data_IF_994309683886
#
_entry.id   IF_994309683886
#
_cell.length_a   1.000
_cell.length_b   1.000
_cell.length_c   1.000
_cell.angle_alpha   90.00
_cell.angle_beta   90.00
_cell.angle_gamma   90.00
#
_symmetry.space_group_name_H-M   'P 1'
#
loop_
_entity.id
_entity.type
_entity.pdbx_description
1 polymer ?
#
# COMPACT_ATOMS: atom_id res chain seq x y z
N UNK A 1 -11.79 -7.64 -0.90
CA UNK A 1 -10.76 -6.44 0.05
C UNK A 1 -11.77 -5.57 0.83
N UNK A 2 -12.50 -5.29 0.14
CA UNK A 2 -13.82 -4.61 1.05
C UNK A 2 -14.22 -5.16 2.27
N UNK A 3 -14.44 -5.91 2.24
CA UNK A 3 -15.33 -6.50 3.74
C UNK A 3 -14.25 -7.41 4.44
N UNK A 4 -12.78 -7.22 4.06
CA UNK A 4 -12.18 -8.16 5.40
C UNK A 4 -11.19 -6.85 5.61
N UNK A 5 -11.60 -5.31 5.06
CA UNK A 5 -11.31 -4.27 6.15
C UNK A 5 -11.43 -3.80 6.94
N UNK A 6 -11.11 -3.38 8.13
CA UNK A 6 -11.43 -2.93 8.99
C UNK A 6 -12.84 -2.14 9.02
N UNK A 7 -13.96 -2.41 10.18
CA UNK A 7 -15.08 -1.33 9.89
C UNK A 7 -15.39 -0.01 10.16
N UNK A 8 -14.06 0.37 11.10
CA UNK A 8 -13.96 1.80 11.73
C UNK A 8 -12.78 2.58 10.43
N UNK A 9 -12.04 1.64 9.53
CA UNK A 9 -11.72 1.98 8.15
C UNK A 9 -11.94 1.53 7.11
N UNK A 10 -13.25 1.63 6.64
CA UNK A 10 -13.34 1.01 5.46
C UNK A 10 -12.47 1.56 4.05
N UNK A 11 -12.05 0.54 3.36
CA UNK A 11 -11.73 0.99 2.11
C UNK A 11 -12.66 0.80 0.94
N UNK A 12 -12.68 1.82 0.10
CA UNK A 12 -13.49 1.87 -0.89
C UNK A 12 -12.82 2.17 -2.61
N UNK A 13 -13.57 1.63 -3.66
CA UNK A 13 -13.77 2.00 -4.87
C UNK A 13 -13.47 3.49 -5.31
N UNK A 14 -12.34 4.16 -5.68
CA UNK A 14 -12.08 5.30 -6.36
C UNK A 14 -11.75 6.21 -5.01
N UNK A 15 -11.33 5.27 -4.15
CA UNK A 15 -10.75 6.11 -2.92
C UNK A 15 -8.99 6.19 -3.45
N UNK A 16 -8.44 6.13 -4.53
CA UNK A 16 -7.08 5.74 -4.59
C UNK A 16 -6.48 4.28 -4.29
N UNK A 17 -5.16 4.97 -4.12
CA UNK A 17 -4.33 3.47 -3.65
C UNK A 17 -4.50 3.05 -2.44
N UNK A 18 -4.44 1.55 -2.13
CA UNK A 18 -4.73 1.27 -1.02
C UNK A 18 -3.07 0.91 -0.37
N UNK A 19 -2.66 1.64 0.71
CA UNK A 19 -1.50 1.08 1.73
C UNK A 19 -1.65 0.36 2.68
N UNK A 20 -1.52 -0.60 2.52
CA UNK A 20 -1.50 -2.03 3.34
C UNK A 20 -1.02 -2.27 4.27
N UNK A 21 -1.44 -2.44 5.74
CA UNK A 21 -0.93 -2.99 6.72
C UNK A 21 -1.27 -4.15 7.46
N UNK A 22 -0.15 -5.04 7.92
CA UNK A 22 -0.51 -6.17 9.19
C UNK A 22 0.31 -6.39 9.84
N UNK A 23 -0.19 -6.22 11.48
CA UNK A 23 0.36 -6.53 12.81
C UNK A 23 1.53 -7.69 12.84
N UNK A 24 0.84 -9.06 12.11
CA UNK A 24 2.15 -9.95 11.64
C UNK A 24 2.58 -9.79 10.82
N UNK A 25 3.19 -8.40 10.08
CA UNK A 25 3.92 -8.14 8.64
C UNK A 25 4.09 -9.47 7.76
N UNK A 26 2.48 -9.64 7.35
CA UNK A 26 1.95 -10.24 6.29
C UNK A 26 2.17 -9.14 4.98
N UNK A 27 1.95 -8.56 5.28
CA UNK A 27 2.19 -6.88 4.42
C UNK A 27 3.53 -6.63 5.08
N UNK A 28 4.44 -5.85 4.34
CA UNK A 28 5.66 -5.69 4.81
C UNK A 28 5.46 -4.15 4.92
N UNK A 29 5.02 -3.38 4.77
CA UNK A 29 4.63 -2.16 5.72
C UNK A 29 4.82 -1.80 6.82
N UNK A 30 5.52 -0.46 7.12
CA UNK A 30 5.76 -0.56 8.39
C UNK A 30 5.95 1.16 8.38
N UNK A 31 5.60 1.31 9.49
CA UNK A 31 5.68 3.13 9.67
C UNK A 31 6.64 3.77 8.68
N UNK A 32 7.44 3.55 8.54
CA UNK A 32 8.85 4.49 7.95
C UNK A 32 8.67 4.43 6.41
N UNK A 33 8.17 2.85 5.56
CA UNK A 33 8.18 3.27 4.58
C UNK A 33 6.62 3.86 4.00
N UNK A 34 5.24 3.18 4.93
CA UNK A 34 4.45 3.94 4.57
C UNK A 34 4.18 5.05 4.48
N UNK A 35 4.93 6.18 5.60
CA UNK A 35 5.31 7.41 5.59
C UNK A 35 5.98 8.26 4.30
N UNK A 36 7.37 7.22 4.06
CA UNK A 36 7.80 7.50 2.47
C UNK A 36 6.94 7.48 1.29
N UNK A 37 5.99 6.59 0.88
CA UNK A 37 4.92 6.02 0.23
C UNK A 37 4.35 7.16 0.08
N UNK A 38 3.71 7.33 1.26
CA UNK A 38 2.53 8.83 1.44
C UNK A 38 3.09 10.22 1.45
N UNK A 39 4.48 10.08 1.41
CA UNK A 39 4.77 11.53 1.39
C UNK A 39 4.73 11.62 -0.96
N UNK A 40 5.26 10.66 -1.23
CA UNK A 40 5.80 10.57 -3.13
C UNK A 40 4.08 11.14 -3.56
N UNK A 41 3.07 10.20 -2.73
CA UNK A 41 1.57 10.09 -2.89
C UNK A 41 0.84 11.92 -3.09
N UNK A 42 1.45 12.08 -2.10
CA UNK A 42 1.26 14.02 -1.53
C UNK A 42 1.92 14.58 -2.61
N UNK A 43 3.30 14.09 -2.84
CA UNK A 43 3.70 15.33 -4.02
C UNK A 43 3.53 15.15 -5.42
N UNK A 44 2.26 13.60 -5.73
CA UNK A 44 1.94 13.51 -6.80
C UNK A 44 0.70 13.84 -7.39
N UNK A 45 -0.71 14.33 -5.70
CA UNK A 45 -1.68 14.47 -5.74
C UNK A 45 -2.25 13.27 -6.44
N UNK A 46 -2.09 12.41 -5.53
CA UNK A 46 -2.89 10.55 -5.28
C UNK A 46 -3.15 10.18 -4.49
N UNK A 47 -4.46 10.58 -4.13
CA UNK A 47 -5.18 9.61 -3.46
C UNK A 47 -4.34 8.60 -2.40
N UNK A 48 -4.49 8.49 -1.43
CA UNK A 48 -3.87 7.20 -0.86
C UNK A 48 -5.00 6.50 0.81
N UNK A 49 -5.63 5.68 0.49
CA UNK A 49 -6.21 4.93 1.58
C UNK A 49 -5.47 3.93 2.24
N UNK A 50 -5.92 3.50 3.91
CA UNK A 50 -4.98 2.71 4.80
C UNK A 50 -5.93 1.42 4.58
N UNK A 51 -5.36 0.03 4.20
CA UNK A 51 -6.02 -0.92 4.60
C UNK A 51 -5.36 -1.80 5.74
N UNK A 52 -6.13 -2.20 6.64
CA UNK A 52 -5.75 -3.31 8.07
C UNK A 52 -6.83 -4.23 7.66
N UNK A 53 -6.52 -5.47 8.10
CA UNK A 53 -7.51 -6.54 8.30
C UNK A 53 -8.25 -6.72 9.59
N UNK A 54 -9.68 -6.88 9.17
CA UNK A 54 -10.08 -7.20 10.67
C UNK A 54 -9.02 -7.98 12.01
N UNK A 55 -9.88 -7.76 12.84
CA UNK A 55 -8.93 -8.81 14.06
C UNK A 55 -9.59 -10.24 14.27
N UNK A 56 -10.88 -10.49 13.55
CA UNK A 56 -11.17 -11.78 13.37
C UNK A 56 -10.89 -12.79 12.04
N UNK A 57 -10.23 -11.67 11.06
CA UNK A 57 -10.00 -12.54 9.60
C UNK A 57 -8.86 -12.92 9.40
N UNK A 58 -8.20 -13.84 8.93
CA UNK A 58 -6.77 -14.13 8.94
C UNK A 58 -6.60 -13.27 7.43
N UNK A 59 -5.26 -12.18 7.58
CA UNK A 59 -4.60 -11.89 6.08
C UNK A 59 -3.56 -12.87 5.79
N UNK A 60 -4.02 -12.79 4.22
CA UNK A 60 -3.00 -13.32 3.23
C UNK A 60 -1.99 -12.82 3.23
N UNK A 61 -0.59 -13.24 2.62
CA UNK A 61 0.92 -12.51 2.58
C UNK A 61 1.02 -12.40 0.84
N UNK A 62 1.78 -11.44 1.01
CA UNK A 62 2.17 -10.77 -0.69
C UNK A 62 3.73 -11.20 -0.87
N UNK A 63 4.29 -11.12 -1.67
CA UNK A 63 5.39 -11.12 -2.34
C UNK A 63 6.85 -10.21 -1.96
N UNK A 64 6.14 -9.04 -1.27
CA UNK A 64 6.75 -8.59 -0.01
C UNK A 64 7.63 -9.37 0.85
N UNK A 65 6.77 -9.81 1.65
CA UNK A 65 6.60 -10.90 2.81
C UNK A 65 7.62 -12.02 2.25
N UNK A 66 7.84 -12.19 0.93
CA UNK A 66 8.54 -13.24 0.44
C UNK A 66 9.95 -12.92 0.64
N UNK A 67 10.29 -11.57 -0.22
CA UNK A 67 11.47 -11.16 -0.76
C UNK A 67 11.96 -10.33 0.73
N UNK A 68 11.44 -9.81 1.40
CA UNK A 68 11.72 -9.41 2.74
C UNK A 68 12.74 -10.63 3.55
N UNK A 69 12.96 -12.16 3.42
CA UNK A 69 13.13 -13.20 3.27
C UNK A 69 14.74 -12.88 3.16
N UNK A 70 15.50 -12.42 2.09
CA UNK A 70 16.53 -12.18 0.71
C UNK A 70 16.57 -10.73 0.70
N UNK A 71 15.87 -9.70 0.79
CA UNK A 71 16.23 -8.46 0.71
C UNK A 71 15.89 -7.55 1.77
N UNK A 72 16.92 -7.41 2.37
CA UNK A 72 16.80 -6.72 3.87
C UNK A 72 16.30 -4.95 3.68
N UNK A 73 15.69 -4.36 2.78
CA UNK A 73 15.05 -2.70 2.40
C UNK A 73 13.73 -2.45 2.88
N UNK A 74 13.27 -1.20 2.69
CA UNK A 74 11.98 -0.75 3.68
C UNK A 74 10.85 -1.14 2.05
N UNK A 75 10.02 -1.79 2.50
CA UNK A 75 9.27 -2.27 1.39
C UNK A 75 7.62 -1.93 1.66
N UNK A 76 7.36 -1.45 1.13
CA UNK A 76 5.43 -0.79 1.24
C UNK A 76 4.79 -1.54 0.25
N UNK A 77 3.40 -2.40 0.85
CA UNK A 77 2.78 -2.97 -0.25
C UNK A 77 1.67 -2.38 0.25
N UNK A 78 1.32 -2.26 -1.18
CA UNK A 78 0.38 -1.29 -2.03
C UNK A 78 -0.79 -2.12 -2.96
N UNK A 79 -2.19 -1.58 -3.37
CA UNK A 79 -2.71 -2.23 -4.67
C UNK A 79 -4.55 -1.21 -4.57
N UNK A 80 -5.00 -1.67 -5.41
CA UNK A 80 -6.37 -0.94 -5.27
C UNK A 80 -7.36 -1.68 -4.70
N UNK A 81 -8.54 -1.08 -4.11
CA UNK A 81 -9.59 -1.50 -3.73
C UNK A 81 -10.40 -2.50 -4.77
N UNK A 82 -10.88 -3.56 -4.61
CA UNK A 82 -11.24 -4.77 -4.95
C UNK A 82 -12.69 -5.35 -4.77
N UNK A 83 -13.70 -5.47 -5.34
CA UNK A 83 -14.88 -6.88 -5.33
C UNK A 83 -14.33 -7.77 -5.32
N UNK A 84 -14.60 -8.72 -4.67
CA UNK A 84 -14.91 -10.17 -4.94
C UNK A 84 -13.10 -10.48 -5.75
N UNK A 85 -12.41 -9.90 -4.90
CA UNK A 85 -10.72 -10.59 -5.33
C UNK A 85 -10.69 -12.28 -5.10
N UNK A 86 -9.63 -12.62 -6.31
CA UNK A 86 -9.68 -14.27 -6.11
C UNK A 86 -10.91 -14.62 -7.18
N UNK A 87 -12.17 -13.94 -7.33
CA UNK A 87 -13.29 -14.70 -8.13
C UNK A 87 -12.97 -14.46 -9.61
N UNK A 88 -13.66 -15.15 -10.21
CA UNK A 88 -13.59 -15.71 -11.58
C UNK A 88 -14.29 -14.05 -12.30
N UNK A 89 -14.70 -13.37 -11.77
CA UNK A 89 -15.50 -11.81 -11.66
C UNK A 89 -14.49 -10.79 -10.59
N UNK A 90 -13.61 -10.11 -11.19
CA UNK A 90 -13.76 -8.78 -10.26
C UNK A 90 -14.10 -7.60 -10.80
N UNK A 91 -13.76 -6.71 -9.31
CA UNK A 91 -14.37 -5.32 -9.80
C UNK A 91 -13.15 -4.45 -9.02
N UNK A 92 -12.80 -3.23 -9.82
CA UNK A 92 -12.08 -2.12 -9.91
C UNK A 92 -12.19 -1.15 -10.12
N UNK A 93 -11.88 0.10 -9.60
CA UNK A 93 -12.29 1.58 -10.01
C UNK A 93 -11.40 1.72 -11.14
N UNK A 94 -11.41 2.42 -12.38
CA UNK A 94 -10.73 3.09 -13.06
C UNK A 94 -9.94 4.17 -12.60
N UNK A 95 -10.44 4.49 -11.97
CA UNK A 95 -9.85 5.86 -10.96
C UNK A 95 -8.62 5.29 -10.24
N UNK A 96 -8.75 4.12 -9.86
CA UNK A 96 -7.88 3.42 -8.19
C UNK A 96 -6.52 2.85 -9.04
N UNK A 97 -7.02 2.53 -10.55
CA UNK A 97 -5.74 2.05 -11.69
C UNK A 97 -5.46 3.44 -12.55
N UNK A 98 -5.76 4.60 -12.44
CA UNK A 98 -4.87 5.92 -12.98
C UNK A 98 -4.41 6.16 -11.87
N UNK A 99 -4.80 6.37 -10.43
CA UNK A 99 -4.18 6.80 -9.44
C UNK A 99 -2.56 6.02 -9.23
N UNK A 100 -2.92 4.59 -9.15
CA UNK A 100 -1.90 3.39 -8.95
C UNK A 100 -0.89 3.87 -10.08
N UNK A 101 -1.32 4.05 -11.40
CA UNK A 101 -0.20 4.40 -12.30
C UNK A 101 0.77 5.81 -11.94
N UNK A 102 0.03 6.53 -11.34
CA UNK A 102 0.61 7.84 -11.28
C UNK A 102 1.12 7.89 -9.62
N UNK A 103 0.77 7.36 -8.84
CA UNK A 103 1.64 6.79 -7.22
C UNK A 103 3.19 5.67 -8.50
N UNK A 104 2.74 5.15 -8.62
CA UNK A 104 4.13 3.95 -9.21
C UNK A 104 5.07 5.21 -10.18
N UNK A 105 4.57 6.14 -11.09
CA UNK A 105 5.33 7.05 -12.03
C UNK A 105 6.15 7.42 -11.08
N UNK A 106 5.18 8.37 -9.89
CA UNK A 106 6.36 9.32 -9.19
C UNK A 106 7.56 8.59 -8.02
N UNK A 107 6.97 7.21 -7.43
CA UNK A 107 8.02 6.71 -7.34
C UNK A 107 9.29 6.56 -7.93
N UNK A 108 9.21 6.02 -9.06
CA UNK A 108 10.00 5.66 -10.03
C UNK A 108 10.66 7.24 -10.43
N UNK A 109 10.11 8.22 -9.79
CA UNK A 109 11.27 9.55 -10.39
C UNK A 109 11.70 10.07 -9.08
N UNK A 110 11.15 9.52 -8.15
CA UNK A 110 11.99 10.01 -6.96
C UNK A 110 13.40 9.96 -6.37
N UNK A 111 14.57 10.60 -5.65
CA UNK A 111 15.42 10.17 -5.39
C UNK A 111 15.36 10.11 -3.55
N UNK A 112 15.65 8.94 -3.30
CA UNK A 112 15.04 8.87 -1.85
C UNK A 112 16.34 8.53 -0.90
N UNK A 113 17.06 9.58 -0.21
CA UNK A 113 18.42 9.49 0.22
C UNK A 113 17.67 9.04 1.63
N UNK A 114 18.60 7.98 2.26
CA UNK A 114 18.68 7.83 3.90
C UNK A 114 19.37 8.78 4.34
N UNK A 115 19.64 9.34 5.92
CA UNK A 115 20.25 10.31 6.48
C UNK A 115 21.06 9.46 7.58
N UNK A 116 20.36 8.68 7.80
CA UNK A 116 20.61 7.69 9.02
C UNK A 116 19.36 8.04 9.87
N UNK A 117 19.66 7.30 11.21
CA UNK A 117 18.87 7.33 12.16
C UNK A 117 17.33 7.28 11.53
N UNK A 118 16.46 6.72 10.65
CA UNK A 118 15.47 6.18 10.10
C UNK A 118 14.92 7.40 9.41
N UNK A 119 15.39 8.41 9.34
CA UNK A 119 15.84 9.89 8.59
C UNK A 119 15.79 9.77 6.83
N UNK A 120 14.60 10.39 6.18
CA UNK A 120 14.86 10.70 4.51
C UNK A 120 14.11 11.81 3.91
N UNK A 121 14.79 11.95 2.87
CA UNK A 121 14.62 13.02 2.24
C UNK A 121 13.86 12.31 0.68
N UNK A 122 13.26 12.90 0.39
CA UNK A 122 12.60 13.16 -1.09
C UNK A 122 12.81 14.12 -2.28
N UNK A 123 13.80 14.02 -3.08
CA UNK A 123 14.50 14.69 -3.67
C UNK A 123 13.67 14.46 -5.02
#
# INVERSE_FOLDING_TARGET
MLFRSDPCAPVRLGGGVVLKYNASQKYTTNAVSGAIFRAICQKADVPVQVFTNRADEPGGSTLGNLQSHTLPIPMADIGCAQLAMHSAVETASVADAEAMTKAVAAFYRVHLRALGDGTYTLE
#
